data_IF_133360530521
#
_entry.id   IF_133360530521
#
_cell.length_a   1.000
_cell.length_b   1.000
_cell.length_c   1.000
_cell.angle_alpha   90.00
_cell.angle_beta   90.00
_cell.angle_gamma   90.00
#
_symmetry.space_group_name_H-M   'P 1'
#
loop_
_entity.id
_entity.type
_entity.pdbx_description
1 polymer ?
#
# COMPACT_ATOMS: atom_id res chain seq x y z
N UNK A 1 -21.56 -38.00 47.14
CA UNK A 1 -20.23 -37.41 46.80
C UNK A 1 -20.65 -38.02 45.42
N UNK A 2 -20.25 -36.74 44.59
CA UNK A 2 -20.09 -36.63 42.98
C UNK A 2 -19.04 -37.39 42.60
N UNK A 3 -18.91 -38.11 41.62
CA UNK A 3 -18.00 -39.44 40.73
C UNK A 3 -17.23 -37.92 40.12
N UNK A 4 -15.74 -37.58 40.37
CA UNK A 4 -15.33 -36.67 39.71
C UNK A 4 -14.81 -37.26 38.26
N UNK A 5 -15.19 -38.02 36.89
CA UNK A 5 -15.04 -38.31 35.85
C UNK A 5 -13.91 -37.44 35.37
N UNK A 6 -12.56 -38.40 35.70
CA UNK A 6 -11.13 -37.74 35.05
C UNK A 6 -11.01 -38.01 33.87
N UNK A 7 -10.14 -37.07 33.04
CA UNK A 7 -9.79 -37.31 31.75
C UNK A 7 -8.65 -38.81 31.77
N UNK A 8 -9.47 -39.16 30.39
CA UNK A 8 -8.13 -40.15 30.54
C UNK A 8 -6.79 -39.73 29.91
N UNK A 9 -5.97 -40.61 29.82
CA UNK A 9 -4.79 -40.32 29.12
C UNK A 9 -4.58 -39.75 27.89
N UNK A 10 -5.66 -41.41 27.07
CA UNK A 10 -5.62 -41.59 25.88
C UNK A 10 -6.62 -40.59 24.77
N UNK A 11 -7.70 -39.98 25.82
CA UNK A 11 -7.86 -38.48 25.55
C UNK A 11 -6.82 -37.32 24.92
N UNK A 12 -6.10 -37.28 26.13
CA UNK A 12 -5.06 -36.34 25.74
C UNK A 12 -4.19 -36.46 24.53
N UNK A 13 -3.82 -37.90 24.30
CA UNK A 13 -3.19 -38.27 23.38
C UNK A 13 -3.39 -37.99 22.06
N UNK A 14 -4.87 -38.11 22.11
CA UNK A 14 -5.57 -38.02 20.88
C UNK A 14 -6.04 -36.59 20.30
N UNK A 15 -6.17 -35.56 21.31
CA UNK A 15 -6.21 -34.31 21.12
C UNK A 15 -4.87 -33.93 20.76
N UNK A 16 -3.43 -33.88 20.91
CA UNK A 16 -2.62 -33.63 20.46
C UNK A 16 -2.50 -33.81 19.40
N UNK A 17 -2.54 -35.52 19.30
CA UNK A 17 -2.42 -35.89 17.91
C UNK A 17 -3.39 -34.80 16.43
N UNK A 18 -4.80 -34.73 17.19
CA UNK A 18 -5.76 -33.78 16.00
C UNK A 18 -5.10 -32.66 15.89
N UNK A 19 -4.29 -31.70 16.90
CA UNK A 19 -4.10 -30.43 16.85
C UNK A 19 -2.48 -29.97 16.28
N UNK A 20 -1.93 -31.24 15.78
CA UNK A 20 -0.66 -31.50 15.46
C UNK A 20 -1.18 -31.55 13.85
N UNK A 21 -2.10 -32.20 13.65
CA UNK A 21 -2.43 -32.36 11.93
C UNK A 21 -3.34 -31.05 11.22
N UNK A 22 -4.09 -30.62 12.05
CA UNK A 22 -4.50 -29.44 11.96
C UNK A 22 -3.51 -28.48 11.48
N UNK A 23 -2.75 -28.51 12.39
CA UNK A 23 -1.03 -27.14 12.59
C UNK A 23 -0.61 -27.34 11.35
N UNK A 24 0.06 -28.80 10.92
CA UNK A 24 0.14 -28.80 10.08
C UNK A 24 -0.26 -28.72 8.31
N UNK A 25 -1.71 -28.87 8.32
CA UNK A 25 -2.31 -28.38 7.34
C UNK A 25 -2.62 -27.00 7.27
N UNK A 26 -3.12 -26.54 8.22
CA UNK A 26 -3.69 -25.16 8.28
C UNK A 26 -2.33 -24.01 8.62
N UNK A 27 -1.03 -23.76 8.53
CA UNK A 27 -0.10 -23.12 8.45
C UNK A 27 0.48 -22.59 7.50
N UNK A 28 0.40 -23.57 6.40
CA UNK A 28 0.73 -23.29 4.82
C UNK A 28 -0.51 -22.59 4.27
N UNK A 29 -1.25 -22.77 4.29
CA UNK A 29 -2.48 -22.21 4.10
C UNK A 29 -3.08 -20.76 4.55
N UNK A 30 -2.41 -20.05 5.69
CA UNK A 30 -2.76 -19.16 6.66
C UNK A 30 -1.48 -18.64 6.25
N UNK A 31 -0.05 -18.85 5.88
CA UNK A 31 0.86 -18.04 5.31
C UNK A 31 0.43 -17.56 3.82
N UNK A 32 -0.33 -17.85 3.18
CA UNK A 32 -0.66 -17.50 1.95
C UNK A 32 -1.25 -16.42 1.86
N UNK A 33 -2.36 -16.90 2.84
CA UNK A 33 -3.41 -15.62 3.00
C UNK A 33 -2.87 -14.60 3.17
N UNK A 34 -1.99 -14.51 4.04
CA UNK A 34 -0.96 -13.17 4.41
C UNK A 34 -0.45 -12.44 3.46
N UNK A 35 0.18 -13.54 2.53
CA UNK A 35 1.15 -12.70 1.45
C UNK A 35 -0.13 -12.33 0.30
N UNK A 36 -1.07 -12.46 0.47
CA UNK A 36 -2.06 -12.37 -0.95
C UNK A 36 -2.66 -11.43 -0.25
N UNK A 37 -3.07 -10.83 1.07
CA UNK A 37 -3.67 -9.95 1.57
C UNK A 37 -2.62 -8.38 1.47
N UNK A 38 -1.31 -8.78 1.69
CA UNK A 38 -0.90 -7.82 1.96
C UNK A 38 -0.32 -7.17 0.50
N UNK A 39 -0.93 -8.20 -0.76
CA UNK A 39 -0.49 -7.90 -2.46
C UNK A 39 -1.56 -7.27 -2.49
N UNK A 40 -3.19 -7.29 -1.94
CA UNK A 40 -4.24 -6.74 -1.90
C UNK A 40 -3.97 -5.51 -1.35
N UNK A 41 -3.27 -4.76 -0.51
CA UNK A 41 -3.11 -3.84 0.51
C UNK A 41 -2.30 -2.73 -0.76
N UNK A 42 -1.01 -3.80 -1.08
CA UNK A 42 -0.35 -2.69 -1.92
C UNK A 42 -0.84 -2.41 -3.27
N UNK A 43 -1.95 -3.25 -4.05
CA UNK A 43 -2.93 -2.86 -5.41
C UNK A 43 -3.97 -1.83 -4.40
N UNK A 44 -4.07 -1.86 -3.33
CA UNK A 44 -5.37 -0.30 -2.56
C UNK A 44 -4.72 0.78 -2.84
N UNK A 45 -3.16 0.93 -2.42
CA UNK A 45 -2.08 1.49 -2.03
C UNK A 45 -2.02 2.53 -3.81
N UNK A 46 -1.32 1.50 -4.36
CA UNK A 46 -1.55 1.64 -6.02
C UNK A 46 -2.43 2.58 -6.35
N UNK A 47 -4.03 1.80 -6.24
CA UNK A 47 -5.16 2.83 -6.96
C UNK A 47 -5.68 3.80 -6.01
N UNK A 48 -5.65 4.12 -5.19
CA UNK A 48 -5.07 5.61 -4.31
C UNK A 48 -4.28 6.22 -4.93
N UNK A 49 -2.85 6.28 -4.81
CA UNK A 49 -1.82 6.88 -5.44
C UNK A 49 -2.14 7.28 -7.41
N UNK A 50 -2.98 6.28 -7.77
CA UNK A 50 -3.45 6.75 -9.00
C UNK A 50 -4.12 7.85 -9.32
N UNK A 51 -5.56 7.71 -8.52
CA UNK A 51 -6.17 8.39 -8.24
C UNK A 51 -5.83 9.77 -7.68
N UNK A 52 -5.44 9.68 -6.88
CA UNK A 52 -4.74 10.98 -6.23
C UNK A 52 -3.73 11.75 -7.70
N UNK A 53 -3.07 11.13 -8.05
CA UNK A 53 -2.35 11.75 -9.24
C UNK A 53 -2.96 12.40 -10.43
N UNK A 54 -4.36 11.49 -10.50
CA UNK A 54 -5.11 12.35 -11.78
C UNK A 54 -6.52 13.63 -11.13
N UNK A 55 -6.68 13.63 -10.31
CA UNK A 55 -7.36 14.42 -9.69
C UNK A 55 -6.63 15.85 -9.03
N UNK A 56 -4.89 15.74 -8.72
CA UNK A 56 -4.09 16.75 -9.18
C UNK A 56 -3.75 17.07 -10.27
N UNK A 57 -3.27 16.32 -11.03
CA UNK A 57 -3.70 16.83 -12.88
C UNK A 57 -5.07 17.52 -13.25
N UNK A 58 -6.57 16.98 -12.80
CA UNK A 58 -7.60 17.49 -12.91
C UNK A 58 -7.76 19.21 -12.59
N UNK A 59 -7.11 19.40 -11.19
CA UNK A 59 -7.11 20.66 -10.95
C UNK A 59 -5.79 21.38 -11.39
N UNK A 60 -4.29 21.10 -11.78
CA UNK A 60 -4.02 21.61 -11.91
C UNK A 60 -4.50 22.41 -14.17
N UNK A 61 -4.90 21.28 -14.35
CA UNK A 61 -5.68 21.99 -15.72
C UNK A 61 -6.54 22.94 -15.55
N UNK A 62 -6.91 22.85 -14.75
CA UNK A 62 -8.04 23.93 -14.16
C UNK A 62 -7.09 25.53 -14.21
N UNK A 63 -6.05 25.15 -13.44
CA UNK A 63 -5.15 26.43 -13.48
C UNK A 63 -4.74 26.47 -14.55
N UNK A 64 -4.36 26.09 -15.31
CA UNK A 64 -3.84 26.08 -16.71
C UNK A 64 -2.22 25.68 -16.31
N UNK A 65 -1.77 24.89 -15.62
CA UNK A 65 -0.24 25.07 -15.37
C UNK A 65 -0.07 23.48 -15.72
N UNK A 66 -1.09 22.68 -16.37
CA UNK A 66 -0.72 21.52 -17.31
C UNK A 66 0.36 20.58 -17.71
N UNK A 67 0.80 21.72 -18.36
CA UNK A 67 1.66 21.79 -19.42
C UNK A 67 3.36 22.46 -18.80
N UNK A 68 3.18 22.96 -17.53
CA UNK A 68 4.14 23.45 -16.70
C UNK A 68 5.61 22.59 -16.47
N UNK A 69 6.62 22.55 -16.59
CA UNK A 69 7.71 21.51 -16.19
C UNK A 69 7.75 21.79 -14.62
N UNK A 70 7.17 22.53 -13.39
CA UNK A 70 7.18 22.85 -12.39
C UNK A 70 6.26 23.72 -12.30
N UNK A 71 4.92 23.75 -11.07
CA UNK A 71 4.42 24.58 -10.37
C UNK A 71 4.09 24.17 -9.48
N UNK A 72 2.92 24.43 -8.31
CA UNK A 72 2.17 24.31 -7.63
C UNK A 72 0.58 24.43 -7.20
N UNK A 73 0.05 23.71 -6.85
CA UNK A 73 -1.39 23.90 -6.19
C UNK A 73 -1.89 23.84 -5.22
N UNK A 74 -2.66 24.10 -4.53
CA UNK A 74 -3.23 24.04 -3.38
C UNK A 74 -4.53 22.92 -3.42
N UNK A 75 -4.39 22.31 -2.16
CA UNK A 75 -5.48 21.24 -2.07
C UNK A 75 -6.37 22.12 -1.08
N UNK A 76 -7.51 20.99 -1.20
CA UNK A 76 -8.81 21.67 -0.26
C UNK A 76 -8.83 22.05 1.10
N UNK A 77 -7.93 21.82 1.81
CA UNK A 77 -7.27 21.98 3.03
C UNK A 77 -6.38 22.68 3.32
N UNK A 78 -5.51 24.03 1.86
CA UNK A 78 -4.67 24.95 1.79
C UNK A 78 -3.12 24.01 1.74
N UNK A 79 -3.34 22.69 1.83
CA UNK A 79 -1.92 22.08 1.59
C UNK A 79 -1.33 22.41 0.32
N UNK A 80 0.08 22.79 0.27
CA UNK A 80 0.66 23.29 -1.28
C UNK A 80 0.75 21.55 -1.56
N UNK A 81 0.92 21.51 -2.92
CA UNK A 81 1.25 20.14 -3.87
C UNK A 81 2.20 20.82 -4.80
N UNK A 82 3.28 20.47 -4.48
CA UNK A 82 4.26 20.21 -6.07
C UNK A 82 3.70 19.69 -7.15
N UNK A 83 3.97 19.91 -8.64
CA UNK A 83 3.50 19.57 -9.87
C UNK A 83 4.38 19.39 -10.71
N UNK A 84 4.35 18.91 -11.44
CA UNK A 84 5.35 18.79 -12.56
C UNK A 84 4.83 18.07 -13.69
N UNK A 85 4.28 18.98 -15.09
CA UNK A 85 2.98 18.69 -16.14
C UNK A 85 2.06 18.13 -15.40
N UNK A 86 1.50 19.41 -14.78
CA UNK A 86 0.24 18.70 -13.71
C UNK A 86 -0.25 17.48 -12.70
N UNK A 87 0.61 16.98 -12.69
CA UNK A 87 0.70 15.79 -11.91
C UNK A 87 1.33 16.30 -10.44
N UNK A 88 1.46 15.77 -9.99
CA UNK A 88 2.07 15.53 -8.60
C UNK A 88 3.43 15.30 -8.20
N UNK A 89 4.37 15.86 -8.13
CA UNK A 89 5.97 15.69 -8.00
C UNK A 89 6.28 14.47 -7.39
N UNK A 90 7.21 13.72 -7.88
CA UNK A 90 7.74 12.42 -6.87
C UNK A 90 8.39 13.00 -5.65
N UNK A 91 8.02 14.16 -5.03
CA UNK A 91 8.67 14.25 -3.54
C UNK A 91 7.90 14.02 -2.79
N UNK A 92 7.83 14.95 -1.44
CA UNK A 92 7.23 14.75 -0.32
C UNK A 92 6.27 15.54 -0.11
N UNK A 93 6.98 16.86 -0.58
CA UNK A 93 5.66 17.82 -1.39
C UNK A 93 4.89 17.95 -2.64
N UNK A 94 5.05 16.82 -2.77
CA UNK A 94 3.94 16.57 -4.53
C UNK A 94 3.35 15.14 -4.15
N UNK A 95 3.40 14.02 -4.20
CA UNK A 95 2.83 12.74 -4.59
C UNK A 95 1.95 12.64 -3.08
N UNK A 96 2.80 13.16 -1.72
CA UNK A 96 2.45 12.50 -0.19
C UNK A 96 1.68 13.36 0.26
N UNK A 97 1.66 14.73 -0.58
CA UNK A 97 0.82 15.59 0.09
C UNK A 97 -0.38 15.51 -0.73
N UNK A 98 -0.92 15.02 -2.11
CA UNK A 98 -1.48 14.37 -2.78
C UNK A 98 -2.42 12.99 -2.49
N UNK A 99 -1.58 12.43 -1.36
CA UNK A 99 -2.13 11.37 -1.05
C UNK A 99 -2.65 10.78 0.86
N UNK A 100 -3.37 10.79 0.86
CA UNK A 100 -3.93 10.38 1.75
C UNK A 100 -3.78 8.89 2.03
N UNK A 101 -2.79 8.23 3.01
CA UNK A 101 -3.37 6.53 3.05
C UNK A 101 -2.93 6.64 4.49
N UNK A 102 -3.80 5.86 4.94
CA UNK A 102 -4.07 5.24 6.38
C UNK A 102 -3.18 3.89 6.54
N UNK A 103 -2.96 3.76 7.55
CA UNK A 103 -1.70 2.78 8.79
C UNK A 103 -0.66 2.34 8.15
N UNK A 104 0.02 1.50 8.42
CA UNK A 104 1.77 1.18 8.27
C UNK A 104 2.06 1.72 6.99
N UNK A 105 1.76 2.39 6.31
CA UNK A 105 2.67 3.06 4.91
C UNK A 105 2.85 3.58 4.82
N UNK A 106 4.25 4.43 4.43
CA UNK A 106 5.21 5.24 4.15
C UNK A 106 5.61 5.57 2.78
N UNK A 107 6.34 6.89 2.81
CA UNK A 107 6.61 7.62 1.26
C UNK A 107 8.17 7.65 1.32
N UNK A 108 8.48 7.47 0.25
CA UNK A 108 9.95 8.37 0.79
C UNK A 108 11.02 8.42 -1.02
N UNK A 109 11.38 9.32 -1.53
CA UNK A 109 11.92 9.89 -2.61
C UNK A 109 13.05 9.11 -2.61
N UNK A 110 13.23 7.71 -3.83
CA UNK A 110 14.39 6.98 -4.39
C UNK A 110 14.94 7.17 -5.61
N UNK A 111 15.65 7.55 -6.53
CA UNK A 111 15.86 8.35 -7.73
C UNK A 111 15.08 9.13 -8.01
N UNK A 112 13.92 8.61 -9.55
CA UNK A 112 13.09 9.18 -9.76
C UNK A 112 11.76 9.21 -9.53
N UNK A 113 11.51 8.37 -8.73
CA UNK A 113 10.39 8.10 -8.26
C UNK A 113 9.96 7.97 -6.35
N UNK A 114 9.10 8.14 -6.32
CA UNK A 114 8.65 8.07 -4.70
C UNK A 114 7.54 6.57 -4.70
N UNK A 115 8.32 5.77 -3.43
CA UNK A 115 8.40 4.89 -3.30
C UNK A 115 7.48 4.84 -2.24
N UNK A 116 6.32 3.84 -2.18
CA UNK A 116 5.55 3.58 -0.82
C UNK A 116 5.66 2.28 -0.55
N UNK A 117 5.87 2.26 0.90
CA UNK A 117 6.92 0.80 1.55
C UNK A 117 5.82 0.75 2.80
N UNK A 118 6.17 -0.59 3.59
CA UNK A 118 5.29 -0.66 4.97
C UNK A 118 6.64 -2.06 5.43
N UNK A 119 6.79 -1.84 6.47
CA UNK A 119 7.58 -3.05 7.38
C UNK A 119 7.22 -4.40 6.96
N UNK A 120 5.76 -4.53 7.00
CA UNK A 120 4.95 -5.72 6.69
C UNK A 120 4.81 -6.59 6.21
N UNK A 121 5.38 -5.86 4.64
CA UNK A 121 5.71 -6.45 3.44
C UNK A 121 6.80 -6.02 2.71
N UNK A 122 7.15 -7.01 1.69
CA UNK A 122 8.10 -6.42 0.26
C UNK A 122 7.22 -6.20 -0.65
N UNK A 123 6.21 -5.40 -0.72
CA UNK A 123 5.76 -4.99 -1.67
C UNK A 123 5.72 -4.00 -2.10
N UNK A 124 5.91 -2.46 -2.71
CA UNK A 124 6.26 -1.34 -3.16
C UNK A 124 5.21 -0.96 -3.90
N UNK A 125 5.16 0.64 -3.69
CA UNK A 125 4.31 1.26 -4.41
C UNK A 125 5.25 2.26 -5.19
N UNK A 126 5.32 2.06 -6.06
CA UNK A 126 6.50 2.85 -6.87
C UNK A 126 5.87 4.35 -7.88
N UNK A 127 5.22 5.42 -7.67
CA UNK A 127 4.99 6.46 -8.53
C UNK A 127 5.97 7.25 -9.13
N UNK A 128 5.58 7.12 -10.62
CA UNK A 128 6.69 8.39 -11.38
C UNK A 128 6.05 9.34 -11.34
N UNK A 129 6.77 10.60 -11.74
CA UNK A 129 6.34 11.63 -11.59
C UNK A 129 6.05 11.79 -13.91
N UNK A 130 5.16 13.03 -13.64
CA UNK A 130 4.72 12.79 -15.66
C UNK A 130 6.67 13.73 -16.31
N UNK A 131 6.50 13.64 -17.46
CA UNK A 131 7.34 14.13 -17.97
C UNK A 131 6.61 14.93 -19.17
N UNK A 132 7.50 15.93 -20.31
CA UNK A 132 6.75 16.56 -20.94
C UNK A 132 6.12 15.56 -22.39
N UNK A 133 6.26 14.36 -22.61
CA UNK A 133 5.45 13.19 -23.17
C UNK A 133 5.23 12.33 -22.75
N UNK A 134 5.06 12.39 -21.17
CA UNK A 134 4.65 10.75 -20.75
C UNK A 134 4.09 11.47 -19.50
N UNK A 135 2.73 11.00 -19.08
CA UNK A 135 1.66 11.09 -17.75
C UNK A 135 2.57 10.42 -16.82
N UNK A 136 2.14 10.36 -15.74
CA UNK A 136 2.45 10.14 -14.14
C UNK A 136 2.13 8.70 -14.00
N UNK A 137 2.83 7.90 -13.61
CA UNK A 137 2.74 6.43 -13.46
C UNK A 137 2.86 5.12 -12.50
N UNK A 138 1.74 4.79 -11.94
CA UNK A 138 2.20 3.93 -10.63
C UNK A 138 2.91 2.62 -11.05
N UNK A 139 3.77 1.12 -10.31
CA UNK A 139 4.11 0.27 -10.30
C UNK A 139 4.20 -0.32 -9.46
N UNK A 140 3.81 -1.69 -9.08
CA UNK A 140 4.29 -2.68 -8.44
C UNK A 140 5.24 -3.14 -8.65
N UNK A 141 6.21 -3.59 -7.15
CA UNK A 141 7.55 -4.19 -6.96
C UNK A 141 7.55 -4.92 -5.87
N UNK A 142 8.10 -6.01 -6.36
CA UNK A 142 8.43 -6.65 -4.95
C UNK A 142 7.49 -7.84 -4.09
N UNK A 143 6.05 -7.98 -4.78
CA UNK A 143 4.99 -9.10 -4.31
C UNK A 143 4.51 -10.35 -4.50
N UNK A 144 5.96 -10.94 -4.69
CA UNK A 144 6.42 -12.66 -4.93
C UNK A 144 6.71 -13.27 -3.73
#
# INVERSE_FOLDING_TARGET
MKKQAGFTLIELVIVIIILGILAVTAAPKFLNLQDDAKAAAAQGVQAAVSSSAQLVYSKSALEGIERQPSGAIDSSDGTSIDVVYGYPAASDTGIKNAVTIDGSWSGQVSGSAYVFSTSSSKCTVNYTAATETSAASTALAGCN
#
